data_IF_062871773527
#
_entry.id   IF_062871773527
#
_cell.length_a   1.000
_cell.length_b   1.000
_cell.length_c   1.000
_cell.angle_alpha   90.00
_cell.angle_beta   90.00
_cell.angle_gamma   90.00
#
_symmetry.space_group_name_H-M   'P 1'
#
loop_
_entity.id
_entity.type
_entity.pdbx_description
1 polymer ?
#
# COMPACT_ATOMS: atom_id res chain seq x y z
N UNK A 1 32.44 9.92 -3.73
CA UNK A 1 31.41 9.92 -4.82
C UNK A 1 30.10 9.78 -4.44
N UNK A 2 30.08 11.27 -4.04
CA UNK A 2 28.71 11.75 -3.79
C UNK A 2 27.01 11.65 -4.00
N UNK A 3 27.00 10.61 -4.05
CA UNK A 3 25.12 10.40 -4.35
C UNK A 3 24.71 11.15 -3.53
N UNK A 4 24.33 12.18 -4.14
CA UNK A 4 23.57 13.39 -4.33
C UNK A 4 21.71 13.09 -4.52
N UNK A 5 20.83 12.01 -3.41
CA UNK A 5 19.97 12.07 -3.22
C UNK A 5 19.10 13.43 -2.91
N UNK A 6 18.14 14.01 -3.81
CA UNK A 6 17.62 15.15 -3.80
C UNK A 6 16.05 14.61 -3.39
N UNK A 7 16.38 14.16 -1.82
CA UNK A 7 15.04 14.37 -1.16
C UNK A 7 14.48 15.37 -1.45
N UNK A 8 13.12 15.57 -2.06
CA UNK A 8 12.42 16.59 -1.75
C UNK A 8 12.29 17.40 -0.58
N UNK A 9 12.38 18.63 -0.48
CA UNK A 9 12.33 19.28 0.76
C UNK A 9 11.09 18.99 1.33
N UNK A 10 10.39 18.76 0.88
CA UNK A 10 8.43 18.37 1.89
C UNK A 10 9.41 17.16 2.50
N UNK A 11 9.74 16.34 2.43
CA UNK A 11 10.11 14.83 2.63
C UNK A 11 10.75 14.30 4.12
N UNK A 12 11.92 15.64 4.10
CA UNK A 12 12.56 15.68 5.10
C UNK A 12 12.00 16.31 6.50
N UNK A 13 10.61 16.97 6.25
CA UNK A 13 9.98 17.50 7.23
C UNK A 13 9.09 16.77 8.11
N UNK A 14 8.90 15.43 6.95
CA UNK A 14 7.93 14.28 7.82
C UNK A 14 8.15 13.87 9.24
N UNK A 15 9.72 13.56 9.21
CA UNK A 15 10.17 12.90 10.61
C UNK A 15 10.09 14.16 11.61
N UNK A 16 9.39 15.21 11.51
CA UNK A 16 9.25 15.98 12.59
C UNK A 16 7.58 16.76 13.11
N UNK A 17 6.73 15.84 12.59
CA UNK A 17 5.18 16.04 12.79
C UNK A 17 5.14 17.23 12.42
N UNK A 18 4.93 17.52 11.41
CA UNK A 18 4.82 18.63 10.14
C UNK A 18 4.15 18.06 9.09
N UNK A 19 3.68 17.19 8.85
CA UNK A 19 3.03 16.79 7.76
C UNK A 19 1.09 17.36 7.42
N UNK A 20 2.04 18.39 6.73
CA UNK A 20 0.64 19.11 6.05
C UNK A 20 0.31 18.27 5.23
N UNK A 21 -1.04 17.50 5.17
CA UNK A 21 -1.74 16.67 4.17
C UNK A 21 -2.80 17.71 3.42
N UNK A 22 -2.46 17.81 2.07
CA UNK A 22 -2.78 18.10 1.24
C UNK A 22 -4.59 17.82 1.30
N UNK A 23 -5.44 18.84 0.74
CA UNK A 23 -6.74 18.92 1.48
C UNK A 23 -7.49 17.52 1.22
N UNK A 24 -7.02 17.41 -0.14
CA UNK A 24 -7.50 16.09 -0.52
C UNK A 24 -7.11 14.41 0.15
N UNK A 25 -6.35 14.70 0.84
CA UNK A 25 -4.79 13.48 1.27
C UNK A 25 -6.16 13.77 2.61
N UNK A 26 -6.12 14.98 3.64
CA UNK A 26 -6.81 15.03 4.73
C UNK A 26 -8.01 14.49 4.78
N UNK A 27 -8.93 14.82 3.48
CA UNK A 27 -10.18 14.60 3.05
C UNK A 27 -10.87 12.67 3.16
N UNK A 28 -9.23 12.05 2.33
CA UNK A 28 -9.17 10.71 2.33
C UNK A 28 -9.15 9.80 3.81
N UNK A 29 -7.84 10.71 4.89
CA UNK A 29 -7.76 10.16 6.10
C UNK A 29 -9.07 10.21 6.90
N UNK A 30 -9.73 11.02 6.76
CA UNK A 30 -10.87 11.73 7.74
C UNK A 30 -12.08 10.62 7.75
N UNK A 31 -11.83 10.26 6.15
CA UNK A 31 -13.07 9.25 5.47
C UNK A 31 -12.74 7.78 6.15
N UNK A 32 -11.52 7.77 6.42
CA UNK A 32 -11.41 6.40 6.92
C UNK A 32 -10.05 6.63 8.60
N UNK A 33 -11.27 6.98 9.56
CA UNK A 33 -10.71 6.91 11.04
C UNK A 33 -10.45 5.77 11.69
N UNK A 34 -10.71 4.61 11.18
CA UNK A 34 -10.39 3.65 11.99
C UNK A 34 -9.31 2.66 10.95
N UNK A 35 -8.90 1.56 11.63
CA UNK A 35 -8.40 0.44 10.70
C UNK A 35 -9.78 -0.32 10.48
N UNK A 36 -9.81 -0.99 9.50
CA UNK A 36 -10.58 -2.02 8.42
C UNK A 36 -11.61 -0.66 7.83
N UNK A 37 -11.67 0.34 7.98
CA UNK A 37 -12.47 1.20 7.55
C UNK A 37 -12.02 1.00 5.69
N UNK A 38 -13.36 1.16 4.76
CA UNK A 38 -13.47 1.18 3.61
C UNK A 38 -14.04 2.23 3.14
N UNK A 39 -12.82 2.44 1.82
CA UNK A 39 -13.63 3.94 0.96
C UNK A 39 -13.67 4.25 -0.10
N UNK A 40 -14.78 3.12 -0.73
CA UNK A 40 -15.18 3.41 -2.61
C UNK A 40 -15.41 4.65 -3.05
N UNK A 41 -14.16 5.09 -4.07
CA UNK A 41 -14.26 6.34 -4.53
C UNK A 41 -13.71 6.54 -5.79
N UNK A 42 -13.82 7.29 -7.14
CA UNK A 42 -14.02 7.51 -7.89
C UNK A 42 -11.50 7.60 -8.53
N UNK A 43 -11.19 6.76 -9.83
CA UNK A 43 -10.28 6.15 -9.41
C UNK A 43 -9.30 7.48 -9.56
N UNK A 44 -10.11 9.05 -9.79
CA UNK A 44 -9.07 10.26 -10.31
C UNK A 44 -8.85 10.58 -9.00
N UNK A 45 -9.68 10.45 -8.02
CA UNK A 45 -9.17 11.11 -6.82
C UNK A 45 -8.88 10.67 -5.35
N UNK A 46 -8.17 9.02 -5.92
CA UNK A 46 -7.02 8.87 -5.20
C UNK A 46 -5.81 8.25 -6.15
N UNK A 47 -4.62 8.12 -5.64
CA UNK A 47 -3.60 7.50 -6.40
C UNK A 47 -2.54 6.63 -5.45
N UNK A 48 -2.10 5.63 -5.82
CA UNK A 48 -1.12 5.13 -5.41
C UNK A 48 0.16 6.08 -4.17
N UNK A 49 0.33 7.22 -4.74
CA UNK A 49 1.47 8.23 -3.76
C UNK A 49 0.60 8.80 -2.65
N UNK A 50 -0.61 8.86 -2.55
CA UNK A 50 -1.65 9.68 -1.21
C UNK A 50 -1.64 8.12 -0.35
N UNK A 51 -1.23 6.73 -0.57
CA UNK A 51 -1.22 5.99 0.57
C UNK A 51 0.61 6.30 1.37
N UNK A 52 1.25 6.40 0.06
CA UNK A 52 2.57 6.73 1.22
C UNK A 52 2.50 8.37 2.08
N UNK A 53 1.79 9.11 1.81
CA UNK A 53 0.88 9.99 2.48
C UNK A 53 0.52 10.00 3.47
N UNK A 54 -0.65 9.18 3.61
CA UNK A 54 -1.57 8.70 4.68
C UNK A 54 -0.75 7.56 5.57
N UNK A 55 0.23 6.82 4.99
CA UNK A 55 0.87 6.38 6.34
C UNK A 55 1.78 7.16 6.71
N UNK A 56 2.70 8.13 6.41
CA UNK A 56 3.09 9.18 7.06
C UNK A 56 2.41 9.71 7.86
N UNK A 57 1.24 10.03 7.64
CA UNK A 57 0.24 10.92 8.33
C UNK A 57 -0.20 10.26 9.75
N UNK A 58 -0.31 9.01 9.85
CA UNK A 58 -1.09 8.27 10.73
C UNK A 58 -0.19 6.63 11.20
N UNK A 59 0.53 6.43 10.15
CA UNK A 59 1.44 5.32 10.85
C UNK A 59 0.96 4.07 10.14
N UNK A 60 -0.20 3.62 10.02
CA UNK A 60 -1.11 2.95 9.21
C UNK A 60 -0.58 2.64 7.99
N UNK A 61 -0.73 1.42 7.82
CA UNK A 61 -1.23 0.70 6.44
C UNK A 61 -2.36 1.18 5.68
N UNK A 62 -2.22 1.18 4.37
CA UNK A 62 -3.18 1.63 3.54
C UNK A 62 -2.88 0.58 2.37
N UNK A 63 -4.26 -0.17 1.66
CA UNK A 63 -4.07 -0.82 0.61
C UNK A 63 -5.68 -0.17 -0.60
N UNK A 64 -5.00 -0.50 -1.63
CA UNK A 64 -5.58 0.46 -2.88
C UNK A 64 -5.67 -1.05 -4.14
N UNK A 65 -7.36 -0.97 -3.99
CA UNK A 65 -7.74 -2.20 -5.08
C UNK A 65 -8.79 -1.28 -6.50
N UNK A 66 -8.16 -1.58 -7.96
CA UNK A 66 -9.13 -0.80 -8.88
C UNK A 66 -10.23 -1.65 -9.32
N UNK A 67 -10.79 -1.03 -9.57
CA UNK A 67 -12.03 -1.65 -10.56
C UNK A 67 -12.19 -1.05 -11.12
N UNK A 68 -12.06 -0.94 -12.82
CA UNK A 68 -12.24 0.26 -14.11
C UNK A 68 -11.89 1.76 -13.73
N UNK A 69 -13.06 2.53 -13.24
CA UNK A 69 -12.90 3.88 -12.71
C UNK A 69 -13.31 3.95 -11.22
N UNK A 70 -13.09 2.90 -10.54
CA UNK A 70 -13.57 3.11 -9.10
C UNK A 70 -12.15 2.54 -8.67
N UNK A 71 -12.19 2.80 -7.44
CA UNK A 71 -11.16 2.07 -6.56
C UNK A 71 -11.30 2.10 -5.06
N UNK A 72 -11.40 1.09 -4.28
CA UNK A 72 -11.57 0.89 -2.61
C UNK A 72 -10.31 1.18 -2.62
N UNK A 73 -9.96 1.97 -1.23
CA UNK A 73 -9.27 2.56 -0.60
C UNK A 73 -9.72 1.77 0.67
N UNK A 74 -8.50 0.83 1.19
CA UNK A 74 -8.56 -0.06 2.85
C UNK A 74 -7.92 0.45 3.61
N UNK A 75 -7.91 1.00 4.87
CA UNK A 75 -7.35 1.19 5.98
C UNK A 75 -6.48 0.01 6.69
N UNK A 76 -5.59 -0.37 6.80
CA UNK A 76 -4.83 -1.23 8.12
C UNK A 76 -4.52 -0.47 9.31
N UNK A 77 -3.91 -1.28 9.77
CA UNK A 77 -2.91 -0.95 10.98
C UNK A 77 -1.58 -1.01 10.84
N UNK A 78 -0.88 -0.86 11.49
CA UNK A 78 0.94 -0.73 12.06
C UNK A 78 1.39 -2.32 11.25
N UNK A 79 0.76 -3.64 11.53
CA UNK A 79 0.78 -4.72 10.91
C UNK A 79 0.27 -5.34 9.76
N UNK A 80 -0.43 -4.54 9.11
CA UNK A 80 -0.97 -4.97 7.79
C UNK A 80 -2.81 -4.57 7.51
N UNK A 81 -2.97 -4.91 6.22
CA UNK A 81 -4.31 -4.72 5.65
C UNK A 81 -5.01 -5.83 6.71
N UNK A 82 -6.33 -5.30 7.37
CA UNK A 82 -6.94 -5.99 7.86
C UNK A 82 -8.29 -6.52 7.07
N UNK A 83 -7.84 -6.99 5.94
CA UNK A 83 -9.14 -8.05 5.04
C UNK A 83 -8.81 -9.57 5.10
N UNK A 84 -9.71 -10.26 5.28
CA UNK A 84 -9.64 -11.73 5.16
C UNK A 84 -9.76 -12.30 3.86
N UNK A 85 -8.83 -13.65 4.19
CA UNK A 85 -8.69 -14.07 2.48
C UNK A 85 -9.96 -14.28 1.48
N UNK A 86 -11.37 -14.27 2.39
CA UNK A 86 -12.11 -14.48 2.12
C UNK A 86 -13.17 -13.34 1.05
N UNK A 87 -12.80 -12.25 1.62
CA UNK A 87 -12.81 -10.65 1.30
C UNK A 87 -11.97 -10.59 -0.23
N UNK A 88 -10.64 -10.32 0.19
CA UNK A 88 -9.66 -10.49 -0.94
C UNK A 88 -9.96 -11.37 -1.98
N UNK A 89 -10.47 -12.78 -2.10
CA UNK A 89 -11.26 -13.96 -2.87
C UNK A 89 -12.41 -12.99 -3.52
N UNK A 90 -13.21 -12.17 -2.99
CA UNK A 90 -14.27 -12.01 -3.38
C UNK A 90 -13.99 -10.57 -4.53
N UNK A 91 -13.38 -9.78 -4.10
CA UNK A 91 -12.61 -8.43 -4.56
C UNK A 91 -11.75 -8.97 -5.96
N UNK A 92 -11.39 -9.95 -5.75
CA UNK A 92 -10.32 -10.68 -6.76
C UNK A 92 -11.26 -11.04 -7.88
N UNK A 93 -12.38 -11.99 -7.60
CA UNK A 93 -13.94 -12.71 -8.10
C UNK A 93 -14.32 -11.66 -9.08
N UNK A 94 -14.61 -10.45 -8.39
CA UNK A 94 -15.50 -9.29 -8.65
C UNK A 94 -14.43 -8.74 -9.83
N UNK A 95 -13.22 -8.73 -10.26
CA UNK A 95 -12.33 -8.31 -11.23
C UNK A 95 -11.53 -7.31 -10.52
N UNK A 96 -11.44 -6.70 -9.33
CA UNK A 96 -10.10 -5.93 -8.48
C UNK A 96 -9.41 -6.19 -8.88
N UNK A 97 -8.19 -5.37 -9.01
CA UNK A 97 -6.78 -5.20 -9.18
C UNK A 97 -6.17 -4.52 -7.94
N UNK A 98 -5.20 -5.57 -7.42
CA UNK A 98 -4.84 -5.01 -6.58
C UNK A 98 -3.72 -4.07 -6.60
N UNK A 99 -3.92 -2.66 -6.54
CA UNK A 99 -3.10 -1.46 -7.30
C UNK A 99 -1.76 -1.49 -6.35
N UNK A 100 -1.51 -1.59 -5.56
CA UNK A 100 -0.44 -2.05 -4.33
C UNK A 100 -1.52 -1.48 -2.84
N UNK A 101 -0.42 -1.53 -2.03
CA UNK A 101 0.01 -0.78 -0.47
C UNK A 101 0.81 -0.25 0.37
N UNK A 102 0.79 0.74 1.15
CA UNK A 102 1.72 1.02 2.10
C UNK A 102 2.03 0.56 2.96
N UNK A 103 3.94 0.60 3.69
CA UNK A 103 4.40 -0.19 4.29
C UNK A 103 4.63 1.19 5.11
N UNK A 104 4.15 1.36 6.50
CA UNK A 104 4.29 2.63 7.40
C UNK A 104 6.19 2.51 7.64
N UNK A 105 7.12 3.40 7.89
CA UNK A 105 8.72 3.01 8.30
C UNK A 105 8.17 3.28 9.82
N UNK A 106 8.69 2.00 10.18
CA UNK A 106 8.97 1.32 11.88
C UNK A 106 10.14 1.90 12.11
N UNK A 107 11.01 2.25 11.75
CA UNK A 107 12.76 2.31 12.26
C UNK A 107 13.10 3.87 11.58
N UNK A 108 12.43 4.42 11.09
CA UNK A 108 12.78 6.15 11.08
C UNK A 108 13.58 6.81 9.66
N UNK A 109 14.40 7.27 9.04
CA UNK A 109 14.57 7.42 7.87
C UNK A 109 15.71 6.66 7.46
N UNK A 110 15.61 5.87 6.73
CA UNK A 110 16.58 5.47 5.42
C UNK A 110 16.57 3.43 5.82
N UNK A 111 15.03 3.11 5.90
CA UNK A 111 14.46 1.76 6.13
C UNK A 111 14.46 1.70 4.82
N UNK A 112 15.06 0.65 3.95
CA UNK A 112 14.78 0.69 2.49
C UNK A 112 14.36 -0.89 2.79
N UNK A 113 13.99 -1.71 3.50
CA UNK A 113 13.59 -2.93 3.70
C UNK A 113 11.85 -2.54 3.10
N UNK A 114 11.40 -1.11 3.81
CA UNK A 114 9.85 -0.74 3.74
C UNK A 114 9.16 -1.14 2.63
N UNK A 115 10.61 -1.30 1.24
CA UNK A 115 9.67 -0.88 -0.04
C UNK A 115 9.88 -2.34 -0.67
N UNK A 116 10.27 -3.48 0.23
CA UNK A 116 10.45 -4.84 -0.65
C UNK A 116 9.07 -5.67 -0.10
N UNK A 117 8.59 -6.34 -1.16
CA UNK A 117 7.52 -7.12 -0.78
C UNK A 117 7.75 -7.96 0.15
N UNK A 118 7.17 -8.20 1.35
CA UNK A 118 7.05 -9.83 1.66
C UNK A 118 6.84 -10.90 0.77
N UNK A 119 6.69 -12.06 1.87
CA UNK A 119 6.63 -13.56 1.34
C UNK A 119 4.93 -13.41 1.65
N UNK A 120 4.23 -12.79 2.01
CA UNK A 120 2.98 -12.48 2.14
C UNK A 120 2.62 -11.93 1.09
N UNK A 121 2.86 -10.32 0.60
CA UNK A 121 2.43 -9.82 -0.45
C UNK A 121 2.51 -10.39 -1.87
N UNK A 122 3.45 -11.39 -2.17
CA UNK A 122 3.56 -12.31 -3.05
C UNK A 122 2.44 -13.42 -2.97
N UNK A 123 2.38 -13.81 -1.81
CA UNK A 123 1.37 -15.13 -1.70
C UNK A 123 -0.10 -14.21 -2.11
N UNK A 124 -0.08 -13.18 -1.67
CA UNK A 124 -1.78 -12.49 -1.90
C UNK A 124 -1.85 -12.58 -3.64
N UNK A 125 -0.80 -11.70 -4.02
CA UNK A 125 -0.91 -11.29 -6.12
C UNK A 125 -1.19 -12.98 -6.62
N UNK A 126 -0.31 -13.78 -5.85
CA UNK A 126 -0.25 -14.94 -6.63
C UNK A 126 -1.22 -15.66 -6.40
N UNK A 127 -1.30 -16.08 -5.11
CA UNK A 127 -3.06 -17.32 -4.98
C UNK A 127 -4.58 -16.32 -5.06
N UNK A 128 -4.13 -15.54 -4.51
CA UNK A 128 -5.53 -14.90 -4.97
C UNK A 128 -6.02 -13.76 -5.89
N UNK A 129 -4.57 -13.07 -6.46
CA UNK A 129 -5.12 -12.02 -7.38
C UNK A 129 -4.46 -12.47 -8.67
N UNK A 130 -4.57 -14.01 -9.30
CA UNK A 130 -3.54 -14.70 -10.02
C UNK A 130 -3.67 -14.39 -11.42
N UNK A 131 -5.01 -13.59 -11.64
CA UNK A 131 -4.73 -12.58 -13.00
C UNK A 131 -4.24 -11.64 -13.16
N UNK A 132 -3.24 -11.25 -12.18
CA UNK A 132 -2.52 -10.19 -12.31
C UNK A 132 -0.90 -10.58 -11.99
N UNK A 133 -0.07 -9.82 -12.49
CA UNK A 133 1.51 -10.47 -13.02
C UNK A 133 2.26 -9.05 -11.28
N UNK A 134 1.64 -8.07 -11.08
CA UNK A 134 2.44 -7.07 -10.09
C UNK A 134 1.55 -6.49 -9.96
N UNK A 135 2.03 -5.77 -8.31
CA UNK A 135 1.51 -4.62 -7.54
C UNK A 135 2.68 -3.59 -6.86
N UNK A 136 2.31 -2.72 -6.61
CA UNK A 136 3.34 -1.61 -5.71
C UNK A 136 3.37 -1.46 -4.60
N UNK A 137 4.54 -1.56 -3.97
CA UNK A 137 4.69 -0.70 -2.81
C UNK A 137 4.75 0.34 -2.47
N UNK A 138 4.97 1.03 -1.66
CA UNK A 138 5.49 2.52 -1.43
C UNK A 138 5.44 2.67 0.28
N UNK A 139 6.91 3.19 0.53
CA UNK A 139 6.53 3.77 1.86
C UNK A 139 5.95 5.24 1.98
N UNK A 140 5.87 5.18 3.31
CA UNK A 140 5.91 7.04 3.86
C UNK A 140 6.68 7.87 3.73
N UNK A 141 8.22 7.32 2.97
CA UNK A 141 8.78 8.34 2.47
C UNK A 141 8.49 8.60 0.93
N UNK A 142 7.62 7.76 0.34
CA UNK A 142 7.21 7.93 -0.83
C UNK A 142 8.11 7.00 -1.98
N UNK A 143 8.88 6.19 -1.43
CA UNK A 143 9.78 5.51 -2.70
C UNK A 143 8.71 4.56 -2.90
N UNK A 144 9.01 3.98 -3.85
CA UNK A 144 8.12 3.17 -4.99
C UNK A 144 8.61 1.55 -4.86
N UNK A 145 8.00 0.44 -4.91
CA UNK A 145 8.71 -0.97 -5.62
C UNK A 145 7.54 -1.58 -6.34
N UNK A 146 8.01 -1.98 -7.68
CA UNK A 146 6.98 -2.52 -8.41
C UNK A 146 7.20 -4.30 -8.28
N UNK A 147 6.48 -5.29 -7.16
CA UNK A 147 6.79 -5.92 -7.14
C UNK A 147 6.11 -7.17 -8.79
N UNK A 148 6.71 -8.15 -8.81
CA UNK A 148 6.32 -9.02 -10.15
C UNK A 148 6.36 -10.63 -9.08
N UNK A 149 5.45 -11.36 -10.26
CA UNK A 149 5.31 -12.79 -9.92
C UNK A 149 5.93 -13.04 -11.12
N UNK A 150 7.01 -14.12 -11.07
CA UNK A 150 7.56 -14.95 -11.68
C UNK A 150 6.91 -15.66 -12.33
N UNK A 151 6.42 -16.28 -13.74
CA UNK A 151 5.56 -17.39 -14.04
C UNK A 151 6.81 -18.69 -13.80
N UNK A 152 6.22 -19.74 -13.06
CA UNK A 152 7.19 -21.00 -12.79
C UNK A 152 8.14 -20.98 -11.24
N UNK A 153 7.93 -19.66 -10.40
CA UNK A 153 9.16 -19.99 -9.32
C UNK A 153 7.83 -20.30 -8.32
N UNK A 154 7.88 -21.84 -7.83
CA UNK A 154 6.91 -22.60 -7.33
C UNK A 154 6.56 -22.56 -5.68
N UNK A 155 5.29 -22.86 -5.88
CA UNK A 155 4.77 -23.02 -4.11
C UNK A 155 5.37 -22.37 -3.15
N UNK A 156 4.39 -21.42 -2.80
CA UNK A 156 4.51 -21.20 -1.61
C UNK A 156 3.47 -22.50 -1.01
N UNK A 157 4.18 -23.30 -0.48
CA UNK A 157 3.32 -24.17 0.47
C UNK A 157 2.86 -23.43 1.83
N UNK A 158 1.43 -23.33 1.76
CA UNK A 158 0.98 -23.04 3.28
C UNK A 158 1.31 -24.21 3.99
N UNK A 159 1.60 -23.83 5.23
CA UNK A 159 1.33 -25.02 5.98
C UNK A 159 -0.05 -25.17 6.77
N UNK A 160 -0.42 -26.29 6.29
CA UNK A 160 -1.54 -26.67 6.67
C UNK A 160 -1.75 -26.63 8.52
N UNK A 161 -2.39 -25.93 8.76
CA UNK A 161 -2.83 -25.61 10.84
C UNK A 161 -1.76 -25.27 11.63
#
# INVERSE_FOLDING_TARGET
>A
MLMISALSPNLAAVERGYIVLKGRQAGLLAALPMPGDQLDIAKSKVSIRDLGALAAACGHEFALFTLKGRRLLVRGDTAGILLTEQELRLLAGLGYRFSGHSHPRVNGPGDQLSVNASGSDRAVLQSIFSKQRRSVIIDSGGNRNVFEIQPGSDTLIFPEG
#
